data_IF_455287097956
#
_entry.id   IF_455287097956
#
_cell.length_a   1.000
_cell.length_b   1.000
_cell.length_c   1.000
_cell.angle_alpha   90.00
_cell.angle_beta   90.00
_cell.angle_gamma   90.00
#
_symmetry.space_group_name_H-M   'P 1'
#
loop_
_entity.id
_entity.type
_entity.pdbx_description
1 polymer ?
#
# COMPACT_ATOMS: atom_id res chain seq x y z
N UNK A 1 -14.20 -22.78 -5.29
CA UNK A 1 -13.00 -23.03 -5.44
C UNK A 1 -13.05 -21.41 -5.98
N UNK A 2 -12.06 -20.20 -5.38
CA UNK A 2 -11.60 -19.21 -6.22
C UNK A 2 -10.16 -18.94 -6.23
N UNK A 3 -10.09 -17.93 -6.94
CA UNK A 3 -8.88 -16.88 -7.28
C UNK A 3 -8.70 -15.85 -6.56
N UNK A 4 -7.66 -15.81 -5.42
CA UNK A 4 -7.53 -14.18 -4.31
C UNK A 4 -6.30 -13.50 -5.55
N UNK A 5 -6.55 -12.26 -5.91
CA UNK A 5 -6.00 -11.15 -6.49
C UNK A 5 -5.41 -10.04 -5.99
N UNK A 6 -4.45 -9.80 -5.87
CA UNK A 6 -4.17 -8.36 -5.21
C UNK A 6 -3.00 -7.49 -6.35
N UNK A 7 -3.18 -6.08 -5.86
CA UNK A 7 -2.02 -5.60 -7.11
C UNK A 7 -0.46 -5.41 -6.32
N UNK A 8 0.16 -4.72 -7.27
CA UNK A 8 1.54 -4.17 -6.79
C UNK A 8 1.73 -2.73 -5.96
N UNK A 9 0.60 -2.16 -5.87
CA UNK A 9 0.65 -0.44 -5.03
C UNK A 9 0.65 -1.61 -3.56
N UNK A 10 0.68 -2.84 -2.86
CA UNK A 10 0.05 -3.00 -1.52
C UNK A 10 1.72 -3.44 -1.59
N UNK A 11 2.50 -3.37 -1.78
CA UNK A 11 4.04 -3.17 -1.17
C UNK A 11 4.29 -5.01 -1.38
N UNK A 12 3.39 -5.79 -1.87
CA UNK A 12 3.84 -6.94 -1.45
C UNK A 12 4.91 -7.70 -2.85
N UNK A 13 5.67 -8.04 -2.20
CA UNK A 13 6.84 -9.00 -2.99
C UNK A 13 6.20 -10.27 -3.53
N UNK A 14 6.85 -10.68 -5.05
CA UNK A 14 6.41 -11.82 -6.40
C UNK A 14 6.48 -13.15 -5.58
N UNK A 15 7.96 -13.00 -4.86
CA UNK A 15 7.62 -14.23 -3.67
C UNK A 15 6.74 -14.50 -2.89
N UNK A 16 6.44 -13.56 -1.83
CA UNK A 16 5.03 -13.91 -1.06
C UNK A 16 3.98 -14.71 -1.99
N UNK A 17 3.69 -13.33 -2.90
CA UNK A 17 2.59 -14.07 -3.47
C UNK A 17 2.91 -15.29 -4.32
N UNK A 18 3.85 -15.71 -4.81
CA UNK A 18 4.02 -17.58 -5.45
C UNK A 18 3.71 -18.13 -4.49
N UNK A 19 4.74 -17.68 -3.02
CA UNK A 19 4.15 -18.70 -1.96
C UNK A 19 2.54 -19.03 -1.37
N UNK A 20 2.08 -18.25 -1.73
CA UNK A 20 0.74 -17.93 -1.03
C UNK A 20 -0.04 -18.00 -2.30
N UNK A 21 -0.15 -18.68 -3.71
CA UNK A 21 -1.07 -18.39 -4.84
C UNK A 21 -1.82 -17.67 -5.06
N UNK A 22 -0.93 -16.55 -4.66
CA UNK A 22 -1.82 -15.40 -5.11
C UNK A 22 -1.82 -14.50 -6.37
N UNK A 23 -2.82 -13.96 -7.35
CA UNK A 23 -2.87 -13.69 -8.43
C UNK A 23 -2.40 -11.94 -8.29
N UNK A 24 -1.01 -11.26 -9.34
CA UNK A 24 -0.91 -10.49 -9.37
C UNK A 24 -1.64 -9.40 -10.45
N UNK A 25 -1.65 -8.23 -9.77
CA UNK A 25 -1.82 -7.29 -10.93
C UNK A 25 -0.98 -5.87 -10.84
N UNK A 26 -0.38 -6.20 -11.88
CA UNK A 26 0.83 -4.61 -12.12
C UNK A 26 0.25 -3.40 -12.13
N UNK A 27 0.57 -2.33 -11.43
CA UNK A 27 0.27 -1.14 -11.48
C UNK A 27 1.37 -0.28 -12.49
N UNK A 28 1.03 0.06 -13.50
CA UNK A 28 2.32 0.73 -14.19
C UNK A 28 3.20 1.75 -13.97
N UNK A 29 3.48 2.12 -14.13
CA UNK A 29 4.62 3.53 -13.95
C UNK A 29 5.28 3.87 -15.10
N UNK A 30 5.45 5.46 -15.54
CA UNK A 30 5.67 5.72 -16.39
C UNK A 30 7.66 6.71 -16.14
N UNK A 31 8.49 6.43 -16.91
CA UNK A 31 9.57 6.89 -16.85
C UNK A 31 10.43 7.62 -18.16
N UNK A 32 10.94 8.64 -18.30
CA UNK A 32 11.11 9.19 -19.33
C UNK A 32 10.37 8.54 -20.45
N UNK A 33 8.65 8.40 -20.54
CA UNK A 33 7.96 8.07 -21.58
C UNK A 33 8.15 6.59 -21.74
N UNK A 34 8.52 5.79 -21.31
CA UNK A 34 8.68 4.76 -21.17
C UNK A 34 7.73 3.84 -20.05
N UNK A 35 6.83 2.94 -20.27
CA UNK A 35 6.08 2.26 -19.70
C UNK A 35 6.60 0.72 -18.29
N UNK A 36 6.54 1.06 -16.89
CA UNK A 36 6.71 -0.20 -16.37
C UNK A 36 5.48 -1.03 -15.82
N UNK A 37 6.17 -2.13 -16.02
CA UNK A 37 4.69 -2.72 -15.13
C UNK A 37 5.24 -3.75 -13.85
N UNK A 38 5.36 -3.49 -13.06
CA UNK A 38 5.74 -4.39 -12.06
C UNK A 38 5.95 -5.64 -12.21
N UNK A 39 6.57 -6.84 -11.64
CA UNK A 39 6.59 -7.85 -11.29
C UNK A 39 5.80 -8.87 -13.11
N UNK A 40 6.17 -7.75 -14.13
CA UNK A 40 5.86 -8.26 -15.49
C UNK A 40 7.04 -7.85 -16.20
N UNK A 41 7.85 -6.90 -15.89
CA UNK A 41 8.94 -6.21 -16.79
C UNK A 41 10.32 -6.54 -15.55
N UNK A 42 10.19 -7.15 -14.51
CA UNK A 42 10.92 -7.54 -13.53
C UNK A 42 10.35 -7.79 -12.67
N UNK A 43 11.41 -9.09 -11.77
CA UNK A 43 10.84 -9.82 -10.59
C UNK A 43 11.20 -8.88 -9.25
N UNK A 44 12.00 -8.24 -9.46
CA UNK A 44 12.37 -7.88 -8.09
C UNK A 44 12.60 -6.39 -8.54
N UNK A 45 12.10 -5.54 -7.45
CA UNK A 45 11.97 -3.75 -7.80
C UNK A 45 13.60 -3.62 -6.94
N UNK A 46 14.26 -2.87 -8.03
CA UNK A 46 15.96 -2.31 -7.68
C UNK A 46 15.65 -0.67 -7.21
N UNK A 47 14.90 -0.82 -5.44
CA UNK A 47 14.30 0.90 -4.56
C UNK A 47 15.75 1.66 -4.81
N UNK A 48 16.61 1.01 -5.01
CA UNK A 48 18.15 2.28 -4.95
C UNK A 48 18.24 2.99 -6.23
N UNK A 49 18.51 2.35 -7.22
CA UNK A 49 18.40 2.59 -8.63
C UNK A 49 17.31 3.50 -8.70
N UNK A 50 15.53 3.07 -8.48
CA UNK A 50 14.73 3.78 -8.70
C UNK A 50 14.77 4.86 -7.78
N UNK A 51 15.13 5.19 -6.59
CA UNK A 51 15.01 6.71 -5.48
C UNK A 51 16.02 7.17 -6.36
N UNK A 52 17.11 6.67 -6.36
CA UNK A 52 18.54 7.55 -6.67
C UNK A 52 18.02 8.23 -8.12
N UNK A 53 17.18 7.87 -9.04
CA UNK A 53 16.66 8.46 -9.89
C UNK A 53 16.23 9.38 -10.10
N UNK A 54 14.91 9.56 -9.04
CA UNK A 54 14.02 10.74 -8.12
C UNK A 54 15.11 11.90 -7.60
N UNK A 55 15.97 11.66 -7.25
CA UNK A 55 16.88 12.26 -6.34
C UNK A 55 17.86 13.13 -7.29
N UNK A 56 17.98 12.42 -8.37
CA UNK A 56 18.23 13.01 -9.91
C UNK A 56 17.67 14.25 -10.58
N UNK A 57 16.26 14.27 -10.37
CA UNK A 57 15.64 14.96 -10.43
C UNK A 57 14.73 14.16 -11.53
N UNK A 58 14.44 12.98 -12.07
CA UNK A 58 13.22 12.56 -12.70
C UNK A 58 12.30 12.54 -12.10
N UNK A 59 11.10 12.60 -13.14
CA UNK A 59 9.97 12.89 -12.50
C UNK A 59 9.33 11.18 -13.13
N UNK A 60 8.60 10.28 -12.32
CA UNK A 60 8.09 9.70 -12.88
C UNK A 60 6.48 9.93 -13.00
N UNK A 61 5.75 9.60 -13.46
CA UNK A 61 4.20 9.13 -13.76
C UNK A 61 3.72 8.16 -13.29
N UNK A 62 2.29 7.91 -13.19
CA UNK A 62 1.48 7.08 -12.83
C UNK A 62 0.20 6.81 -13.95
N UNK A 63 0.12 5.83 -14.36
CA UNK A 63 -1.37 5.48 -15.37
C UNK A 63 -2.08 4.62 -14.49
N UNK A 64 -3.38 4.29 -15.06
CA UNK A 64 -3.99 3.35 -14.46
C UNK A 64 -4.05 2.39 -15.48
N UNK A 65 -4.26 0.87 -15.25
CA UNK A 65 -4.28 0.20 -16.44
C UNK A 65 -6.08 0.34 -17.19
N UNK A 66 -6.42 -0.30 -18.57
CA UNK A 66 -7.61 -0.58 -18.70
C UNK A 66 -8.39 -1.07 -18.78
N UNK A 67 -9.70 -1.56 -18.85
CA UNK A 67 -10.68 -2.59 -18.49
C UNK A 67 -10.17 -3.52 -19.51
N UNK A 68 -9.59 -3.58 -20.30
CA UNK A 68 -9.37 -5.04 -21.11
C UNK A 68 -8.25 -5.01 -20.50
N UNK A 69 -7.26 -4.28 -19.71
CA UNK A 69 -6.14 -5.61 -19.14
C UNK A 69 -6.50 -6.14 -17.77
N UNK A 70 -7.64 -5.30 -16.81
CA UNK A 70 -8.45 -6.11 -16.11
C UNK A 70 -9.19 -7.41 -16.31
N UNK A 71 -9.87 -7.39 -18.07
CA UNK A 71 -10.42 -8.30 -18.24
C UNK A 71 -9.49 -9.70 -18.51
N UNK A 72 -8.07 -9.54 -18.95
CA UNK A 72 -6.66 -10.33 -19.41
C UNK A 72 -6.32 -10.81 -17.96
N UNK A 73 -6.53 -10.00 -16.82
CA UNK A 73 -6.05 -10.57 -15.78
C UNK A 73 -6.99 -11.37 -15.10
N UNK A 74 -8.09 -11.22 -15.19
CA UNK A 74 -9.49 -12.16 -14.25
C UNK A 74 -9.96 -13.33 -15.40
N UNK A 75 -9.90 -13.04 -16.33
CA UNK A 75 -10.86 -13.78 -17.32
C UNK A 75 -10.13 -15.34 -17.40
N UNK A 76 -8.33 -15.66 -17.11
CA UNK A 76 -7.75 -17.15 -16.99
C UNK A 76 -8.40 -17.82 -15.95
N UNK A 77 -8.81 -16.93 -14.97
CA UNK A 77 -9.75 -17.61 -14.02
C UNK A 77 -10.65 -18.19 -14.05
N UNK A 78 -11.83 -17.33 -14.41
CA UNK A 78 -13.23 -17.79 -14.87
C UNK A 78 -13.46 -18.28 -16.42
N UNK A 79 -12.78 -18.48 -16.46
CA UNK A 79 -12.14 -19.64 -17.70
C UNK A 79 -12.21 -21.28 -17.35
N UNK A 80 -11.27 -21.02 -15.75
CA UNK A 80 -11.17 -22.45 -15.07
C UNK A 80 -12.47 -22.58 -14.33
N UNK A 81 -13.53 -22.23 -14.65
CA UNK A 81 -14.83 -21.94 -13.26
C UNK A 81 -14.51 -21.47 -12.34
N UNK A 82 -13.54 -20.94 -11.91
CA UNK A 82 -13.13 -20.01 -10.84
C UNK A 82 -13.94 -19.05 -10.23
N UNK A 83 -14.06 -18.77 -9.00
CA UNK A 83 -14.34 -17.10 -8.56
C UNK A 83 -12.95 -16.21 -8.31
N UNK A 84 -13.85 -14.99 -8.20
CA UNK A 84 -12.83 -14.17 -7.87
C UNK A 84 -12.78 -13.28 -6.69
N UNK A 85 -11.59 -13.23 -6.05
CA UNK A 85 -11.53 -11.85 -4.74
C UNK A 85 -10.31 -11.23 -5.04
N UNK A 86 -10.75 -9.71 -5.41
CA UNK A 86 -9.79 -9.29 -5.56
C UNK A 86 -9.70 -7.86 -4.30
N UNK A 87 -8.82 -8.15 -3.51
CA UNK A 87 -8.27 -7.06 -2.56
C UNK A 87 -7.42 -6.10 -3.80
N UNK A 88 -7.68 -4.62 -3.57
CA UNK A 88 -7.25 -3.54 -3.75
C UNK A 88 -6.95 -2.51 -3.15
N UNK A 89 -6.28 -1.68 -3.50
CA UNK A 89 -6.08 -0.34 -2.93
C UNK A 89 -6.82 1.09 -2.69
N UNK A 90 -7.18 1.33 -1.76
CA UNK A 90 -7.88 2.56 -2.21
C UNK A 90 -8.42 2.88 -3.14
N UNK A 91 -10.12 2.89 -3.50
CA UNK A 91 -10.62 3.75 -4.62
C UNK A 91 -10.36 5.21 -4.53
N UNK A 92 -10.39 5.75 -3.67
CA UNK A 92 -9.55 7.09 -3.55
C UNK A 92 -8.56 7.73 -3.55
N UNK A 93 -7.58 6.69 -4.38
CA UNK A 93 -6.38 7.34 -4.62
C UNK A 93 -5.93 7.25 -6.00
N UNK A 94 -6.87 6.51 -7.11
CA UNK A 94 -6.74 6.57 -8.26
C UNK A 94 -7.54 6.55 -9.40
N UNK A 95 -7.97 6.81 -10.37
CA UNK A 95 -9.25 6.58 -11.07
C UNK A 95 -9.14 5.44 -12.07
N UNK A 96 -8.13 4.49 -11.45
CA UNK A 96 -8.59 3.42 -12.30
C UNK A 96 -9.36 2.35 -12.56
N UNK A 97 -10.22 2.48 -10.57
CA UNK A 97 -11.14 1.85 -10.63
C UNK A 97 -12.25 1.95 -11.43
N UNK A 98 -12.57 3.25 -12.05
CA UNK A 98 -13.75 3.45 -13.20
C UNK A 98 -13.61 2.49 -14.54
N UNK A 99 -11.88 1.60 -14.89
CA UNK A 99 -11.54 1.01 -16.27
C UNK A 99 -12.37 -0.43 -15.43
N UNK A 100 -11.47 -0.69 -14.10
CA UNK A 100 -12.08 -2.34 -12.85
C UNK A 100 -13.63 -2.12 -13.20
N UNK A 101 -14.44 -1.14 -13.20
CA UNK A 101 -16.25 -1.45 -12.96
C UNK A 101 -16.53 -1.35 -13.91
N UNK A 102 -16.19 -0.76 -15.62
CA UNK A 102 -16.17 -1.58 -16.47
C UNK A 102 -15.79 -3.16 -16.88
N UNK A 103 -14.70 -3.13 -16.32
CA UNK A 103 -14.29 -4.37 -17.24
C UNK A 103 -14.98 -5.71 -16.20
N UNK A 104 -15.32 -5.51 -15.19
CA UNK A 104 -16.15 -6.23 -14.03
C UNK A 104 -17.66 -6.97 -15.07
N UNK A 105 -18.33 -5.24 -15.46
CA UNK A 105 -19.55 -5.60 -15.57
C UNK A 105 -19.48 -6.52 -16.95
N UNK A 106 -18.65 -6.29 -18.01
CA UNK A 106 -18.06 -7.00 -19.02
C UNK A 106 -18.07 -8.53 -18.72
N UNK A 107 -16.93 -8.70 -17.76
CA UNK A 107 -17.03 -10.31 -17.08
C UNK A 107 -18.05 -10.82 -16.60
N UNK A 108 -19.01 -10.42 -15.71
CA UNK A 108 -20.39 -10.49 -15.45
C UNK A 108 -21.45 -10.94 -16.25
N UNK A 109 -21.37 -9.53 -17.66
CA UNK A 109 -22.49 -10.67 -18.93
C UNK A 109 -21.89 -12.07 -19.47
N UNK A 110 -20.44 -11.83 -19.19
CA UNK A 110 -19.54 -13.12 -20.40
C UNK A 110 -19.70 -14.27 -19.52
N UNK A 111 -19.86 -13.92 -17.90
CA UNK A 111 -19.37 -15.49 -16.81
C UNK A 111 -20.61 -15.61 -15.93
N UNK A 112 -22.15 -15.16 -16.37
CA UNK A 112 -22.86 -15.06 -15.64
C UNK A 112 -23.39 -16.12 -14.21
N UNK A 113 -22.41 -17.20 -13.97
CA UNK A 113 -21.90 -18.20 -13.25
C UNK A 113 -21.01 -17.90 -12.04
N UNK A 114 -20.27 -17.08 -12.59
CA UNK A 114 -19.23 -16.66 -11.82
C UNK A 114 -18.91 -15.83 -10.79
N UNK A 115 -18.43 -15.81 -9.56
CA UNK A 115 -18.75 -14.66 -8.41
C UNK A 115 -17.25 -13.68 -9.19
N UNK A 116 -17.28 -12.24 -8.95
CA UNK A 116 -16.56 -11.35 -8.63
C UNK A 116 -16.41 -10.49 -7.54
N UNK A 117 -15.70 -10.74 -6.54
CA UNK A 117 -16.10 -9.79 -5.50
C UNK A 117 -14.76 -9.30 -4.96
N UNK A 118 -15.01 -8.00 -4.97
CA UNK A 118 -13.81 -6.48 -4.48
C UNK A 118 -14.07 -6.41 -3.09
N UNK A 119 -12.72 -6.38 -2.56
CA UNK A 119 -12.25 -5.71 -1.74
C UNK A 119 -11.68 -4.22 -1.47
N UNK A 120 -12.13 -2.99 -1.13
CA UNK A 120 -11.11 -2.21 -0.89
C UNK A 120 -11.12 -1.85 0.37
N UNK A 121 -9.34 -1.88 0.38
CA UNK A 121 -8.14 -1.66 2.05
C UNK A 121 -8.74 -0.65 2.03
N UNK A 122 -9.20 0.32 1.89
CA UNK A 122 -9.15 2.19 1.91
C UNK A 122 -8.09 2.66 2.55
N UNK A 123 -6.77 1.62 1.66
CA UNK A 123 -5.73 1.82 2.27
C UNK A 123 -4.48 1.61 0.82
N UNK A 124 -3.40 1.86 0.89
CA UNK A 124 -2.15 1.74 -0.24
C UNK A 124 -0.80 1.17 0.33
N UNK A 125 0.06 0.41 -0.33
CA UNK A 125 1.31 0.64 0.21
C UNK A 125 1.23 -0.30 1.65
N UNK A 126 1.69 0.23 2.73
CA UNK A 126 1.80 -0.84 4.39
C UNK A 126 0.84 -1.11 4.81
N UNK A 127 -0.07 0.01 4.37
CA UNK A 127 -1.58 -0.09 4.95
C UNK A 127 -2.68 -0.96 4.25
N UNK A 128 -2.42 -1.40 3.19
CA UNK A 128 -3.20 -2.54 2.73
C UNK A 128 -2.38 -4.15 2.59
N UNK A 129 -1.33 -3.99 2.96
CA UNK A 129 -0.39 -4.58 2.71
C UNK A 129 -0.76 -5.81 4.32
N UNK A 130 -0.81 -4.74 5.09
CA UNK A 130 -0.64 -5.09 6.74
C UNK A 130 -2.11 -6.04 6.81
N UNK A 131 -3.19 -5.41 6.36
CA UNK A 131 -4.31 -6.34 6.01
C UNK A 131 -4.48 -7.61 5.01
N UNK A 132 -3.69 -7.37 4.15
CA UNK A 132 -3.58 -8.67 3.11
C UNK A 132 -2.98 -10.14 4.10
N UNK A 133 -1.85 -9.57 4.88
CA UNK A 133 -1.09 -10.38 5.38
C UNK A 133 -1.75 -11.24 6.33
N UNK A 134 -2.99 -10.66 7.33
CA UNK A 134 -4.00 -11.66 8.00
C UNK A 134 -5.09 -12.11 6.92
N UNK A 135 -5.71 -11.94 5.78
CA UNK A 135 -6.41 -12.19 5.21
C UNK A 135 -5.73 -13.87 4.34
N UNK A 136 -4.36 -13.42 3.88
CA UNK A 136 -3.51 -14.55 3.61
C UNK A 136 -3.84 -15.58 4.31
N UNK A 137 -3.74 -15.28 5.92
CA UNK A 137 -3.97 -16.55 6.57
C UNK A 137 -5.09 -16.70 6.58
N UNK A 138 -6.47 -16.60 6.74
CA UNK A 138 -7.76 -17.01 6.37
C UNK A 138 -7.64 -17.75 5.02
N UNK A 139 -7.00 -17.06 4.07
CA UNK A 139 -7.42 -17.84 2.46
C UNK A 139 -6.28 -19.43 2.74
N UNK A 140 -5.08 -19.64 3.35
CA UNK A 140 -4.38 -20.71 3.11
C UNK A 140 -5.34 -21.65 4.19
N UNK A 141 -6.28 -21.27 5.32
CA UNK A 141 -7.29 -22.28 6.33
C UNK A 141 -8.29 -22.44 5.29
N UNK A 142 -8.53 -22.29 3.98
CA UNK A 142 -9.54 -21.95 3.02
C UNK A 142 -10.64 -21.44 3.72
N UNK A 143 -10.48 -20.23 4.17
CA UNK A 143 -11.88 -19.40 4.48
C UNK A 143 -13.10 -18.86 3.01
N UNK A 144 -13.86 -18.64 3.13
CA UNK A 144 -14.32 -18.53 1.76
C UNK A 144 -14.92 -17.14 1.71
N UNK A 145 -14.90 -16.32 0.57
CA UNK A 145 -15.14 -15.12 0.06
C UNK A 145 -15.98 -14.74 1.09
N UNK A 146 -16.98 -14.99 1.26
CA UNK A 146 -18.10 -14.34 2.29
C UNK A 146 -17.15 -14.40 3.64
N UNK A 147 -16.54 -15.06 4.36
CA UNK A 147 -15.63 -15.06 5.98
C UNK A 147 -14.56 -13.89 5.78
N UNK A 148 -13.36 -13.84 4.43
CA UNK A 148 -12.83 -12.93 4.01
C UNK A 148 -13.56 -11.51 4.36
N UNK A 149 -14.31 -11.51 3.30
CA UNK A 149 -15.42 -9.87 2.95
C UNK A 149 -15.93 -9.86 4.69
N UNK A 150 -16.15 -10.86 5.44
CA UNK A 150 -16.76 -10.03 6.80
C UNK A 150 -15.80 -9.68 8.13
N UNK A 151 -14.60 -10.29 7.77
CA UNK A 151 -13.14 -10.20 8.53
C UNK A 151 -12.82 -8.97 8.18
N UNK A 152 -13.00 -8.73 7.05
CA UNK A 152 -12.14 -7.49 6.24
C UNK A 152 -13.01 -6.10 7.10
N UNK A 153 -14.41 -5.98 6.18
CA UNK A 153 -15.68 -5.26 7.09
C UNK A 153 -15.30 -4.88 8.44
N UNK A 154 -15.31 -6.01 9.34
CA UNK A 154 -15.20 -5.94 11.00
C UNK A 154 -13.67 -5.01 11.22
N UNK A 155 -12.57 -5.45 10.54
CA UNK A 155 -11.26 -5.35 10.49
C UNK A 155 -10.47 -4.09 10.41
N UNK A 156 -11.31 -3.55 8.76
CA UNK A 156 -10.53 -2.40 8.47
C UNK A 156 -10.25 -1.16 9.06
N UNK A 157 -11.26 -0.51 9.80
CA UNK A 157 -10.88 0.29 10.48
C UNK A 157 -9.81 0.63 11.98
N UNK A 158 -9.45 -0.95 12.11
CA UNK A 158 -8.10 -1.62 13.09
C UNK A 158 -6.82 -1.37 12.35
N UNK A 159 -6.60 -1.30 10.99
CA UNK A 159 -5.14 -0.75 10.46
C UNK A 159 -5.18 0.48 10.17
N UNK A 160 -4.52 1.20 11.30
CA UNK A 160 -3.71 2.45 11.18
C UNK A 160 -2.45 2.37 10.62
N UNK A 161 -2.39 3.58 9.47
CA UNK A 161 -0.49 4.01 9.02
C UNK A 161 -0.49 5.09 8.74
N UNK A 162 0.70 5.90 9.81
CA UNK A 162 1.31 7.28 9.75
C UNK A 162 2.63 7.11 8.95
N UNK A 163 2.95 7.95 8.40
CA UNK A 163 4.24 8.45 7.65
C UNK A 163 4.86 9.76 7.77
N UNK A 164 6.09 10.04 7.34
CA UNK A 164 6.40 11.02 6.82
C UNK A 164 7.06 11.26 5.43
N UNK A 165 7.29 12.11 5.01
CA UNK A 165 7.81 12.34 3.82
C UNK A 165 8.67 13.38 3.96
N UNK A 166 10.08 13.37 3.31
CA UNK A 166 11.31 14.14 3.57
C UNK A 166 10.86 15.48 2.59
N UNK A 167 10.32 15.38 1.38
CA UNK A 167 10.07 16.24 0.31
C UNK A 167 8.51 16.34 -0.28
N UNK A 168 8.24 17.64 -0.06
CA UNK A 168 6.89 17.97 -0.14
C UNK A 168 6.44 17.96 -1.67
N UNK A 169 7.34 18.04 -2.61
CA UNK A 169 7.43 18.39 -3.94
C UNK A 169 6.42 17.26 -4.46
N UNK A 170 7.01 15.70 -4.31
CA UNK A 170 6.27 14.65 -4.87
C UNK A 170 4.96 14.76 -4.71
N UNK A 171 4.13 15.28 -3.42
CA UNK A 171 2.96 15.01 -2.76
C UNK A 171 2.15 16.18 -3.25
N UNK A 172 2.60 16.85 -3.46
CA UNK A 172 2.14 18.40 -4.16
C UNK A 172 1.75 17.68 -5.79
N UNK A 173 2.94 17.65 -6.49
CA UNK A 173 2.39 17.11 -7.80
C UNK A 173 1.64 16.43 -7.74
N UNK A 174 1.72 15.69 -7.04
CA UNK A 174 0.41 14.29 -7.31
C UNK A 174 -0.70 14.37 -7.05
N UNK A 175 -0.97 15.00 -5.86
CA UNK A 175 -2.46 15.70 -5.46
C UNK A 175 -2.90 14.71 -5.00
N UNK A 176 -2.18 13.64 -4.08
CA UNK A 176 -2.86 13.11 -3.57
C UNK A 176 -3.06 12.76 -1.90
N UNK A 177 -2.28 13.80 -1.62
CA UNK A 177 -2.59 13.91 -0.19
C UNK A 177 -3.23 15.44 -0.06
N UNK A 178 -4.36 14.93 1.02
CA UNK A 178 -5.55 16.55 1.24
C UNK A 178 -4.59 16.98 2.33
N UNK A 179 -5.42 18.70 2.32
CA UNK A 179 -5.28 19.52 3.64
C UNK A 179 -3.31 19.85 3.49
N UNK A 180 -2.63 19.36 2.26
CA UNK A 180 -1.23 20.06 1.72
C UNK A 180 -1.07 21.27 1.72
N UNK A 181 -1.83 22.26 1.21
CA UNK A 181 -1.98 23.59 0.95
C UNK A 181 -1.57 24.54 2.23
N UNK A 182 -1.85 23.92 3.13
CA UNK A 182 -1.21 24.94 4.56
C UNK A 182 0.20 25.06 4.88
N UNK A 183 0.46 24.27 3.79
CA UNK A 183 2.20 23.84 4.61
C UNK A 183 2.96 23.77 3.42
N UNK A 184 2.67 24.77 2.65
CA UNK A 184 3.49 25.48 1.41
C UNK A 184 4.33 26.70 2.16
N UNK A 185 5.52 26.86 2.97
CA UNK A 185 5.92 27.92 3.53
C UNK A 185 7.27 27.79 3.69
N UNK A 186 8.16 27.55 2.78
CA UNK A 186 9.83 27.84 2.41
C UNK A 186 10.73 27.46 3.69
N UNK A 187 9.98 26.70 4.81
CA UNK A 187 10.90 26.23 5.76
C UNK A 187 11.89 24.62 5.32
N UNK A 188 12.85 25.13 5.26
CA UNK A 188 13.87 24.00 5.26
C UNK A 188 13.86 22.29 6.32
N UNK A 189 13.79 21.53 5.98
CA UNK A 189 13.60 20.59 7.35
C UNK A 189 12.40 20.05 7.71
N UNK A 190 11.22 20.43 7.40
CA UNK A 190 9.69 20.43 7.74
C UNK A 190 9.65 19.10 7.05
N UNK A 191 9.16 18.34 7.59
CA UNK A 191 8.37 16.89 6.98
C UNK A 191 7.38 17.15 7.51
N UNK A 192 6.14 16.40 6.80
CA UNK A 192 4.35 16.26 6.57
C UNK A 192 4.48 15.00 7.69
N UNK A 193 3.39 14.72 8.34
CA UNK A 193 2.96 13.76 9.73
C UNK A 193 1.46 13.39 8.32
N UNK A 194 1.40 12.51 7.92
CA UNK A 194 0.32 12.21 7.17
C UNK A 194 -0.17 10.56 7.79
N UNK A 195 -1.30 10.54 7.38
CA UNK A 195 -2.25 9.24 7.64
C UNK A 195 -3.23 8.75 6.47
N UNK A 196 -3.64 7.80 6.50
CA UNK A 196 -4.67 7.55 5.93
C UNK A 196 -5.81 7.28 6.98
N UNK A 197 -6.68 8.30 5.83
CA UNK A 197 -8.42 8.48 6.99
C UNK A 197 -8.91 7.31 7.10
N UNK A 198 -10.24 7.28 7.73
CA UNK A 198 -11.09 6.08 7.51
C UNK A 198 -12.22 5.87 6.00
N UNK A 199 -11.93 6.95 5.49
CA UNK A 199 -12.40 6.84 3.83
C UNK A 199 -11.30 6.58 3.29
N UNK A 200 -10.19 6.12 3.31
CA UNK A 200 -8.81 5.39 2.44
C UNK A 200 -8.13 7.05 1.83
N UNK A 201 -8.40 7.85 2.25
CA UNK A 201 -7.78 9.21 1.59
C UNK A 201 -6.36 9.70 2.64
N UNK A 202 -5.54 9.72 1.76
CA UNK A 202 -3.93 10.60 2.60
C UNK A 202 -4.37 11.86 3.02
N UNK A 203 -4.43 11.58 3.82
CA UNK A 203 -4.25 13.12 5.17
C UNK A 203 -3.27 13.53 5.92
N UNK A 204 -2.62 14.81 5.53
CA UNK A 204 -2.09 15.78 6.31
C UNK A 204 -2.33 15.98 7.90
N UNK A 205 -1.80 15.77 9.05
CA UNK A 205 -2.58 15.47 9.71
C UNK A 205 -1.17 16.89 10.79
N UNK A 206 -0.27 17.13 10.36
CA UNK A 206 0.72 17.85 11.40
C UNK A 206 1.87 17.84 10.24
N UNK A 207 2.97 18.44 11.22
CA UNK A 207 4.43 18.73 10.75
C UNK A 207 5.45 18.70 12.26
N UNK A 208 6.64 18.19 11.55
CA UNK A 208 7.92 17.93 12.31
C UNK A 208 8.99 18.73 11.93
N UNK A 209 10.04 19.10 12.62
CA UNK A 209 11.40 19.53 12.37
C UNK A 209 12.28 18.82 12.54
N UNK A 210 13.39 18.17 11.43
CA UNK A 210 14.24 16.65 11.72
C UNK A 210 13.79 15.53 11.20
N UNK A 211 14.92 14.74 11.45
CA UNK A 211 14.22 13.28 10.77
C UNK A 211 14.16 12.92 12.37
N UNK A 212 14.95 12.98 13.27
CA UNK A 212 14.95 12.84 14.57
C UNK A 212 13.37 12.78 15.10
N UNK A 213 12.68 14.13 15.24
CA UNK A 213 11.07 14.55 15.66
C UNK A 213 10.49 13.46 14.72
N UNK A 214 10.34 13.11 13.19
CA UNK A 214 9.67 12.33 12.53
C UNK A 214 9.68 10.89 12.99
N UNK A 215 11.18 10.66 13.29
CA UNK A 215 10.76 8.80 13.89
C UNK A 215 10.05 8.82 15.41
N UNK A 216 10.22 9.87 16.47
CA UNK A 216 9.57 10.33 17.53
C UNK A 216 8.37 9.95 17.73
N UNK A 217 7.26 11.18 16.13
CA UNK A 217 6.42 10.69 16.09
C UNK A 217 5.96 10.09 14.97
N UNK A 218 6.00 9.15 14.61
CA UNK A 218 6.08 7.50 14.16
C UNK A 218 6.26 6.79 15.62
N UNK A 219 7.02 6.65 16.41
CA UNK A 219 7.08 6.29 17.35
C UNK A 219 5.76 5.92 18.36
N UNK A 220 5.94 7.30 18.73
CA UNK A 220 4.16 7.93 19.39
C UNK A 220 3.01 7.49 18.77
N UNK A 221 2.65 7.65 17.38
CA UNK A 221 1.88 7.13 16.88
C UNK A 221 1.32 5.57 17.42
N UNK A 222 2.00 4.99 17.20
CA UNK A 222 2.25 3.43 17.36
C UNK A 222 1.75 2.87 19.13
N UNK A 223 2.94 4.07 19.96
CA UNK A 223 2.62 3.44 21.25
C UNK A 223 1.35 4.35 21.96
N UNK A 224 0.52 5.07 21.51
CA UNK A 224 -0.68 5.82 21.93
C UNK A 224 -1.66 5.18 21.40
N UNK A 225 -1.99 4.59 19.84
CA UNK A 225 -2.64 4.19 19.31
C UNK A 225 -3.07 2.43 19.07
N UNK A 226 -1.23 1.88 19.13
CA UNK A 226 -1.74 0.45 19.27
C UNK A 226 -2.46 0.16 19.70
N UNK A 227 -2.98 -1.53 19.80
CA UNK A 227 -3.79 -2.72 20.53
C UNK A 227 -3.08 -3.76 20.21
N UNK A 228 -3.09 -4.17 21.61
CA UNK A 228 -2.95 -6.16 21.61
C UNK A 228 -1.32 -6.14 20.56
N UNK A 229 -0.34 -5.43 20.25
CA UNK A 229 0.75 -4.61 19.53
C UNK A 229 1.38 -6.15 19.28
N UNK A 230 1.57 -6.76 20.80
CA UNK A 230 2.75 -8.08 20.48
C UNK A 230 2.02 -9.10 20.11
N UNK A 231 0.64 -9.11 19.26
CA UNK A 231 0.36 -10.26 18.94
C UNK A 231 -0.32 -9.81 17.21
N UNK A 232 0.40 -8.54 17.44
CA UNK A 232 -0.07 -8.35 15.72
C UNK A 232 1.45 -8.01 14.97
N UNK A 233 1.30 -7.51 13.75
CA UNK A 233 2.39 -7.63 12.49
C UNK A 233 2.57 -6.43 12.69
N UNK A 234 3.76 -5.96 12.84
CA UNK A 234 4.00 -3.61 12.87
C UNK A 234 4.96 -4.13 11.49
N UNK A 235 4.55 -3.26 10.35
CA UNK A 235 4.85 -3.09 9.13
C UNK A 235 5.92 -2.22 8.72
N UNK A 236 6.86 -1.78 8.58
CA UNK A 236 7.63 -0.61 8.30
C UNK A 236 7.67 -0.04 6.91
N UNK A 237 7.16 0.89 5.87
CA UNK A 237 7.80 0.81 4.64
C UNK A 237 8.74 1.87 4.45
N UNK A 238 9.34 1.94 3.55
CA UNK A 238 10.56 2.96 3.25
C UNK A 238 10.82 3.06 1.84
N UNK A 239 11.55 4.14 1.16
CA UNK A 239 11.73 4.51 -0.02
C UNK A 239 13.01 4.90 0.07
N UNK A 240 14.16 3.99 -0.25
CA UNK A 240 15.38 3.71 0.15
C UNK A 240 16.20 4.94 0.80
N UNK A 241 15.35 4.26 2.18
CA UNK A 241 15.71 4.86 3.71
C UNK A 241 15.87 4.13 4.52
N UNK A 242 16.50 2.85 4.59
CA UNK A 242 16.78 1.97 5.36
C UNK A 242 17.28 2.52 6.82
N UNK A 243 18.22 3.13 6.69
CA UNK A 243 18.93 3.83 7.88
C UNK A 243 17.60 4.63 8.70
N UNK A 244 17.02 5.27 8.37
CA UNK A 244 15.74 5.95 8.97
C UNK A 244 14.49 4.65 9.76
N UNK A 245 14.24 3.63 8.68
CA UNK A 245 13.32 2.73 9.05
C UNK A 245 14.04 1.39 10.19
N UNK A 246 15.32 1.49 10.05
CA UNK A 246 15.75 0.52 11.04
C UNK A 246 16.03 1.42 12.35
N UNK A 247 15.88 3.31 12.49
CA UNK A 247 15.79 3.71 14.05
C UNK A 247 14.34 3.61 14.17
N UNK A 248 13.32 3.19 13.49
CA UNK A 248 11.85 3.23 14.03
C UNK A 248 11.66 2.38 14.46
N UNK A 249 12.22 0.55 13.79
CA UNK A 249 12.12 -0.44 14.38
C UNK A 249 13.05 -0.77 15.64
N UNK A 250 14.33 0.27 15.63
CA UNK A 250 14.81 -0.20 16.84
C UNK A 250 14.42 0.59 17.78
N UNK A 251 13.60 2.08 17.98
CA UNK A 251 13.05 2.53 18.64
C UNK A 251 11.21 1.73 19.59
N UNK A 252 10.61 1.40 18.51
CA UNK A 252 10.00 0.72 18.82
C UNK A 252 10.18 -0.72 19.69
N UNK A 253 11.32 -1.08 18.93
CA UNK A 253 11.39 -2.49 19.69
C UNK A 253 12.23 -2.50 21.26
N UNK A 254 13.05 -1.42 21.03
CA UNK A 254 13.19 -0.57 22.62
C UNK A 254 12.24 -0.34 23.98
N UNK A 255 11.18 0.16 22.99
CA UNK A 255 9.68 0.14 23.95
C UNK A 255 8.64 -0.78 24.47
N UNK A 256 9.11 -1.84 23.67
CA UNK A 256 8.24 -2.92 23.38
C UNK A 256 9.29 -4.47 23.93
N UNK A 257 10.32 -4.00 24.82
CA UNK A 257 11.30 -5.20 24.86
C UNK A 257 11.06 -6.16 24.23
N UNK A 258 12.04 -5.53 22.79
CA UNK A 258 11.86 -6.90 22.11
C UNK A 258 11.53 -7.80 21.11
N UNK A 259 9.70 -7.48 22.14
CA UNK A 259 8.59 -8.34 21.39
C UNK A 259 7.88 -8.23 20.41
N UNK A 260 7.76 -7.26 19.77
CA UNK A 260 7.16 -7.03 18.13
C UNK A 260 7.50 -7.73 17.11
N UNK A 261 7.06 -8.22 16.75
CA UNK A 261 6.89 -8.67 15.11
C UNK A 261 6.89 -7.55 13.64
N UNK A 262 8.18 -7.60 14.04
CA UNK A 262 8.42 -6.21 12.68
C UNK A 262 8.69 -6.40 11.68
N UNK A 263 8.50 -6.38 10.08
CA UNK A 263 8.58 -6.12 8.70
C UNK A 263 9.45 -5.15 8.37
N UNK A 264 9.90 -5.01 7.28
CA UNK A 264 10.50 -3.76 7.05
C UNK A 264 10.85 -4.26 5.29
N UNK A 265 9.95 -3.02 4.53
CA UNK A 265 9.36 -3.43 2.86
C UNK A 265 9.74 -2.18 2.63
N UNK A 266 10.31 -2.23 0.99
CA UNK A 266 10.38 -1.33 0.21
C UNK A 266 9.05 -0.12 -0.64
N UNK A 267 8.63 0.51 -0.34
CA UNK A 267 7.58 1.30 -0.79
C UNK A 267 8.00 0.81 -2.54
N UNK A 268 6.66 0.13 -3.12
CA UNK A 268 6.79 -0.06 -4.74
C UNK A 268 6.87 1.68 -5.66
N UNK A 269 7.37 0.97 -6.49
CA UNK A 269 7.28 2.17 -7.63
C UNK A 269 6.55 3.35 -7.71
N UNK A 270 5.40 2.54 -7.75
CA UNK A 270 3.92 3.68 -8.71
C UNK A 270 3.51 4.25 -7.54
N UNK A 271 3.59 3.86 -6.14
CA UNK A 271 3.63 4.67 -4.77
C UNK A 271 4.58 5.76 -4.74
N UNK A 272 5.75 5.09 -4.73
CA UNK A 272 7.14 5.97 -4.45
C UNK A 272 7.22 7.14 -5.23
N UNK A 273 6.94 6.93 -6.90
CA UNK A 273 6.61 8.25 -7.63
C UNK A 273 5.88 9.13 -6.77
N UNK A 274 5.26 8.80 -5.89
CA UNK A 274 4.39 10.15 -5.04
C UNK A 274 4.94 10.42 -3.88
N UNK A 275 5.43 9.55 -3.14
CA UNK A 275 6.30 9.74 -1.99
C UNK A 275 7.47 10.37 -2.07
N UNK A 276 8.18 10.13 -2.60
CA UNK A 276 9.70 10.23 -2.91
C UNK A 276 10.42 9.96 -2.08
N UNK A 277 11.96 9.71 -2.64
CA UNK A 277 12.88 9.10 -1.73
C UNK A 277 12.96 9.70 -0.49
N UNK A 278 13.82 8.63 0.79
CA UNK A 278 13.45 9.07 2.08
C UNK A 278 12.19 9.39 2.95
N UNK A 279 11.10 8.77 2.18
CA UNK A 279 9.91 8.36 3.16
C UNK A 279 9.88 7.55 3.78
N UNK A 280 9.09 7.50 5.28
CA UNK A 280 9.34 6.21 6.43
C UNK A 280 7.69 6.14 6.22
N UNK A 281 7.01 5.26 6.79
CA UNK A 281 5.95 4.98 7.17
C UNK A 281 6.12 3.57 7.94
N UNK A 282 4.84 3.59 8.74
CA UNK A 282 4.28 2.83 9.80
C UNK A 282 3.29 2.12 9.88
N UNK A 283 2.66 0.72 9.62
CA UNK A 283 1.25 -0.14 9.62
C UNK A 283 0.97 -0.63 10.82
N UNK A 284 0.11 -0.65 11.58
CA UNK A 284 0.14 -1.54 13.00
C UNK A 284 -1.62 -1.69 13.25
N UNK A 285 -2.01 -2.15 14.19
CA UNK A 285 -2.90 -3.08 14.64
C UNK A 285 -4.02 -1.55 16.03
N UNK A 286 -4.49 -0.98 15.47
CA UNK A 286 -4.94 -0.12 16.29
C UNK A 286 -6.37 -0.11 17.08
N UNK A 287 -6.54 0.61 17.96
CA UNK A 287 -8.44 0.65 18.23
C UNK A 287 -9.09 1.19 17.49
N UNK A 288 -8.49 2.39 16.19
CA UNK A 288 -8.87 3.20 15.25
C UNK A 288 -7.99 3.56 14.19
N UNK A 289 -8.58 3.59 12.96
CA UNK A 289 -7.78 4.62 11.95
C UNK A 289 -7.31 6.11 12.56
#
# INVERSE_FOLDING_TARGET
MYDLFIDSDEDISLSFAKENNLKLISMPYIVNGVTFKPYEDFETFDAKTFYNMLRGGTIPTTCGISPTDYCNYFEPSLKEGKDILYIHFSRKMSGTFMALDIAIDELKEKYPNRRIELIDTLGITICSYIQIRDIVELYKKNATIDEIIAFHNEEVQHYATYFFADDLKFFKRSGRVSNLAAFFGGMIGIRPLITMSKDGIMTNIGKVKGKTNAINALVKYVKDLSVDIENHLVIIGQCDAMELASLVRDSLQAEYNNKLSIEIVDVNPTAGAHCGPDTVGVAFYAKNR
#
